data_IF_697708659807
#
_entry.id   IF_697708659807
#
_cell.length_a   1.000
_cell.length_b   1.000
_cell.length_c   1.000
_cell.angle_alpha   90.00
_cell.angle_beta   90.00
_cell.angle_gamma   90.00
#
_symmetry.space_group_name_H-M   'P 1'
#
loop_
_entity.id
_entity.type
_entity.pdbx_description
1 polymer ?
#
# COMPACT_ATOMS: atom_id res chain seq x y z
N UNK A 1 -7.20 25.93 -14.97
CA UNK A 1 -6.97 26.05 -14.14
C UNK A 1 -5.46 26.99 -13.88
N UNK A 2 -5.30 27.84 -13.84
CA UNK A 2 -4.24 28.95 -14.09
C UNK A 2 -3.62 29.77 -12.60
N UNK A 3 -5.20 29.38 -11.69
CA UNK A 3 -5.32 30.22 -10.49
C UNK A 3 -5.30 30.09 -9.28
N UNK A 4 -4.41 28.22 -9.38
CA UNK A 4 -4.83 27.47 -7.37
C UNK A 4 -3.67 27.73 -6.49
N UNK A 5 -2.40 29.31 -6.82
CA UNK A 5 -1.32 29.26 -6.43
C UNK A 5 -0.39 27.63 -6.04
N UNK A 6 0.91 27.85 -4.81
CA UNK A 6 1.69 26.60 -5.09
C UNK A 6 0.60 25.86 -4.36
N UNK A 7 0.61 24.28 -4.28
CA UNK A 7 -0.25 23.56 -3.66
C UNK A 7 0.68 23.10 -2.19
N UNK A 8 -0.18 23.06 -1.30
CA UNK A 8 0.25 23.30 0.35
C UNK A 8 -0.53 21.93 0.67
N UNK A 9 -1.40 21.15 -0.25
CA UNK A 9 -1.69 19.42 0.17
C UNK A 9 -2.03 18.94 -1.08
N UNK A 10 -1.14 17.86 -1.21
CA UNK A 10 -1.72 16.82 -2.48
C UNK A 10 -1.87 15.52 -1.50
N UNK A 11 -3.31 14.74 -1.91
CA UNK A 11 -3.36 13.51 -1.71
C UNK A 11 -3.33 13.67 -0.34
N UNK A 12 -3.99 14.49 0.50
CA UNK A 12 -3.80 14.80 2.26
C UNK A 12 -2.16 14.37 2.59
N UNK A 13 -1.55 14.40 1.89
CA UNK A 13 -0.29 14.88 2.53
C UNK A 13 0.18 16.30 2.55
N UNK A 14 0.61 17.05 3.47
CA UNK A 14 0.76 18.46 3.47
C UNK A 14 2.35 18.80 2.86
N UNK A 15 2.14 19.09 2.39
CA UNK A 15 3.76 19.93 1.61
C UNK A 15 3.89 21.27 2.55
N UNK A 16 5.44 20.99 2.58
CA UNK A 16 5.95 22.15 3.27
C UNK A 16 7.35 22.58 2.63
N UNK A 17 7.09 23.67 1.46
CA UNK A 17 8.71 24.17 1.04
C UNK A 17 9.29 24.94 1.88
N UNK A 18 10.77 24.69 2.15
CA UNK A 18 11.83 25.03 3.05
C UNK A 18 12.50 25.90 1.59
N UNK A 19 13.56 27.11 1.67
CA UNK A 19 14.19 27.48 0.60
C UNK A 19 15.16 26.59 -0.02
N UNK A 20 14.96 25.19 0.38
CA UNK A 20 15.78 24.51 -0.25
C UNK A 20 16.05 23.06 -0.04
N UNK A 21 14.21 22.62 0.38
CA UNK A 21 14.08 21.32 0.34
C UNK A 21 12.50 21.30 0.22
N UNK A 22 11.79 20.57 -0.55
CA UNK A 22 10.42 20.25 -0.05
C UNK A 22 9.95 19.10 1.46
N UNK A 23 9.28 19.38 2.27
CA UNK A 23 9.09 18.13 3.51
C UNK A 23 7.58 17.81 3.58
N UNK A 24 7.58 16.87 2.85
CA UNK A 24 6.13 15.87 3.56
C UNK A 24 5.47 15.75 4.64
N UNK A 25 4.73 16.11 5.40
CA UNK A 25 4.20 15.77 7.03
C UNK A 25 2.88 15.42 6.84
N UNK A 26 2.32 14.10 7.52
CA UNK A 26 1.36 13.83 8.29
C UNK A 26 0.95 13.43 9.40
N UNK A 27 1.35 14.23 9.99
CA UNK A 27 0.92 14.10 11.45
C UNK A 27 -0.67 13.37 11.72
N UNK A 28 -1.46 13.74 11.14
CA UNK A 28 -3.05 13.09 12.00
C UNK A 28 -2.55 11.59 11.56
N UNK A 29 -2.05 11.45 10.52
CA UNK A 29 -1.85 9.96 9.88
C UNK A 29 -1.15 8.76 11.27
N UNK A 30 0.40 9.81 11.81
CA UNK A 30 0.44 8.77 13.19
C UNK A 30 -0.50 8.84 14.12
N UNK A 31 -1.00 9.77 14.93
CA UNK A 31 -2.35 10.02 15.28
C UNK A 31 -3.63 8.85 15.14
N UNK A 32 -3.87 8.82 13.89
CA UNK A 32 -4.99 7.76 13.57
C UNK A 32 -4.66 6.35 13.55
N UNK A 33 -3.22 5.90 13.11
CA UNK A 33 -2.52 4.90 13.60
C UNK A 33 -2.57 4.62 14.59
N UNK A 34 -1.72 5.39 15.64
CA UNK A 34 -1.81 5.21 16.90
C UNK A 34 -3.06 5.09 18.08
N UNK A 35 -3.94 6.31 17.80
CA UNK A 35 -5.55 6.11 18.19
C UNK A 35 -5.79 4.88 17.93
N UNK A 36 -5.85 4.26 16.51
CA UNK A 36 -6.21 2.57 16.01
C UNK A 36 -5.69 1.78 16.96
N UNK A 37 -4.30 2.23 17.53
CA UNK A 37 -3.34 0.90 18.11
C UNK A 37 -3.04 0.69 19.50
N UNK A 38 -4.04 2.33 19.93
CA UNK A 38 -4.04 2.83 21.26
C UNK A 38 -5.16 2.06 21.86
N UNK A 39 -5.28 0.90 21.80
CA UNK A 39 -6.22 0.35 22.88
C UNK A 39 -4.81 -0.95 23.67
N UNK A 40 -4.89 -0.66 25.16
CA UNK A 40 -4.37 -1.36 26.44
C UNK A 40 -5.34 -1.90 26.57
N UNK A 41 -5.22 -2.83 25.93
CA UNK A 41 -5.77 -3.93 26.44
C UNK A 41 -5.59 -5.35 25.10
N UNK A 42 -4.42 -5.75 24.77
CA UNK A 42 -4.67 -7.20 24.14
C UNK A 42 -4.46 -8.37 25.10
N UNK A 43 -5.76 -8.29 25.47
CA UNK A 43 -6.11 -9.39 25.88
C UNK A 43 -6.21 -10.40 24.24
N UNK A 44 -5.11 -11.40 23.89
CA UNK A 44 -5.53 -11.95 22.97
C UNK A 44 -7.32 -12.27 22.82
N UNK A 45 -7.66 -11.54 22.51
CA UNK A 45 -9.51 -12.25 21.98
C UNK A 45 -9.03 -13.15 21.03
N UNK A 46 -9.52 -14.26 21.50
CA UNK A 46 -10.05 -15.25 21.17
C UNK A 46 -11.32 -15.01 20.67
N UNK A 47 -11.83 -14.28 20.20
CA UNK A 47 -12.81 -14.08 19.17
C UNK A 47 -12.65 -15.43 18.38
N UNK A 48 -13.15 -16.56 18.56
CA UNK A 48 -12.76 -17.69 17.92
C UNK A 48 -13.38 -17.51 16.28
N UNK A 49 -13.66 -16.63 16.15
CA UNK A 49 -14.85 -16.42 14.60
C UNK A 49 -13.92 -15.80 13.57
N UNK A 50 -12.87 -15.00 13.98
CA UNK A 50 -12.24 -14.17 12.82
C UNK A 50 -11.56 -14.71 11.26
N UNK A 51 -12.32 -14.98 10.47
CA UNK A 51 -11.66 -16.04 9.43
C UNK A 51 -11.12 -15.28 8.34
N UNK A 52 -11.27 -13.50 8.00
CA UNK A 52 -10.92 -12.92 7.64
C UNK A 52 -9.27 -12.28 7.68
N UNK A 53 -9.08 -12.32 6.19
CA UNK A 53 -7.52 -11.40 6.65
C UNK A 53 -7.90 -9.96 5.52
N UNK A 54 -6.66 -9.17 6.31
CA UNK A 54 -6.48 -7.94 5.89
C UNK A 54 -5.38 -7.62 4.65
N UNK A 55 -5.90 -6.91 4.25
CA UNK A 55 -5.20 -6.41 3.08
C UNK A 55 -4.79 -4.76 3.05
N UNK A 56 -3.49 -4.72 2.55
CA UNK A 56 -2.98 -3.24 2.93
C UNK A 56 -2.28 -2.85 1.54
N UNK A 57 -2.01 -1.85 1.53
CA UNK A 57 -0.37 -1.64 0.52
C UNK A 57 -0.04 0.00 0.51
N UNK A 58 1.15 0.47 0.49
CA UNK A 58 1.74 1.23 0.74
C UNK A 58 2.61 1.99 -0.57
N UNK A 59 2.38 2.92 -0.94
CA UNK A 59 3.18 3.99 -2.25
C UNK A 59 3.90 5.42 -1.54
N UNK A 60 5.44 5.22 -2.07
CA UNK A 60 6.16 6.01 -1.52
C UNK A 60 6.64 6.64 -3.31
N UNK A 61 6.51 7.67 -2.84
CA UNK A 61 7.59 9.02 -3.76
C UNK A 61 8.75 9.46 -2.94
N UNK A 62 9.49 9.26 -3.71
CA UNK A 62 11.15 10.02 -3.04
C UNK A 62 11.32 9.36 -1.64
N UNK A 63 10.93 7.91 -1.04
CA UNK A 63 10.99 8.15 0.43
C UNK A 63 9.41 8.14 0.88
N UNK A 64 9.22 8.95 0.34
CA UNK A 64 7.63 9.40 1.69
C UNK A 64 6.38 8.50 1.03
N UNK A 65 5.79 8.29 2.08
CA UNK A 65 4.34 7.28 1.43
C UNK A 65 3.31 8.68 0.99
N UNK A 66 2.86 8.43 -0.02
CA UNK A 66 1.85 9.11 -0.40
C UNK A 66 0.58 9.15 -0.89
N UNK A 67 0.18 7.55 -0.81
CA UNK A 67 -0.69 6.51 -0.20
C UNK A 67 -0.48 5.13 0.12
N UNK A 68 -1.48 5.05 1.26
CA UNK A 68 -1.58 3.50 1.43
C UNK A 68 -2.85 2.88 2.09
N UNK A 69 -3.42 2.23 2.41
CA UNK A 69 -4.65 1.20 2.95
C UNK A 69 -4.25 0.12 3.99
N UNK A 70 -5.20 0.01 4.62
CA UNK A 70 -5.23 -1.05 5.25
C UNK A 70 -6.91 -1.75 5.97
N UNK A 71 -7.03 -2.69 4.96
CA UNK A 71 -8.58 -2.99 5.34
C UNK A 71 -8.97 -4.51 5.56
N UNK A 72 -9.94 -4.67 6.47
CA UNK A 72 -10.03 -6.27 6.43
C UNK A 72 -11.31 -6.55 5.51
N UNK A 73 -10.80 -7.79 4.64
CA UNK A 73 -11.20 -8.59 3.33
C UNK A 73 -12.38 -8.60 3.44
N UNK A 74 -13.41 -8.26 3.02
CA UNK A 74 -14.39 -8.47 2.58
C UNK A 74 -15.25 -10.42 2.35
N UNK A 75 -13.76 -10.78 1.89
CA UNK A 75 -14.43 -12.41 0.93
C UNK A 75 -12.84 -12.87 2.17
N UNK A 76 -13.80 -14.50 2.31
CA UNK A 76 -12.90 -14.98 2.91
C UNK A 76 -12.08 -16.09 2.08
N UNK A 77 -10.75 -15.62 1.75
CA UNK A 77 -9.63 -16.08 1.27
C UNK A 77 -9.53 -17.66 2.01
N UNK A 78 -8.94 -18.28 0.80
CA UNK A 78 -9.18 -19.77 0.88
C UNK A 78 -7.79 -20.39 1.00
N UNK A 79 -6.68 -19.47 1.29
CA UNK A 79 -5.53 -19.55 1.32
C UNK A 79 -4.76 -18.04 1.58
N UNK A 80 -3.69 -18.01 2.05
CA UNK A 80 -2.65 -16.93 1.98
C UNK A 80 -2.34 -16.29 0.52
N UNK A 81 -2.01 -17.13 -0.35
CA UNK A 81 -2.24 -16.95 -1.82
C UNK A 81 -3.21 -16.26 -2.37
N UNK A 82 -4.33 -16.89 -1.50
CA UNK A 82 -5.74 -15.57 -2.68
C UNK A 82 -5.68 -14.32 -1.91
N UNK A 83 -5.50 -14.61 -0.45
CA UNK A 83 -5.55 -13.33 0.36
C UNK A 83 -4.58 -12.53 -0.28
N UNK A 84 -3.65 -12.62 -0.60
CA UNK A 84 -2.21 -11.58 -0.74
C UNK A 84 -2.43 -11.42 -2.69
N UNK A 85 -3.10 -11.82 -3.29
CA UNK A 85 -3.82 -11.65 -4.59
C UNK A 85 -4.66 -10.84 -4.47
N UNK A 86 -5.69 -10.63 -3.50
CA UNK A 86 -6.41 -9.20 -3.18
C UNK A 86 -5.72 -8.16 -3.03
N UNK A 87 -4.90 -7.93 -1.96
CA UNK A 87 -4.18 -7.62 -2.00
C UNK A 87 -3.25 -6.32 -2.66
N UNK A 88 -2.88 -7.83 -4.02
CA UNK A 88 -2.03 -7.43 -4.84
C UNK A 88 -2.76 -6.46 -6.00
N UNK A 89 -4.32 -7.25 -6.12
CA UNK A 89 -5.26 -6.38 -7.11
C UNK A 89 -5.69 -5.04 -6.54
N UNK A 90 -5.68 -4.73 -5.45
CA UNK A 90 -6.37 -3.68 -4.81
C UNK A 90 -4.95 -2.16 -4.56
N UNK A 91 -3.52 -3.19 -4.61
CA UNK A 91 -2.20 -2.47 -4.99
C UNK A 91 -2.33 -1.74 -6.42
N UNK A 92 -2.85 -2.53 -7.51
CA UNK A 92 -2.68 -2.67 -8.71
C UNK A 92 -3.51 -1.45 -9.59
N UNK A 93 -4.99 -1.36 -8.70
CA UNK A 93 -5.83 -0.08 -8.89
C UNK A 93 -5.46 1.25 -8.30
N UNK A 94 -4.65 1.17 -7.33
CA UNK A 94 -4.09 2.27 -7.24
C UNK A 94 -3.06 2.90 -7.54
N UNK A 95 -1.94 1.98 -8.15
CA UNK A 95 -0.89 2.60 -8.59
C UNK A 95 -1.56 2.84 -10.07
N UNK A 96 -2.59 2.47 -10.91
CA UNK A 96 -3.27 2.92 -12.22
C UNK A 96 -3.95 4.12 -11.30
N UNK A 97 -4.01 4.09 -10.63
CA UNK A 97 -4.83 5.99 -10.20
C UNK A 97 -3.71 7.15 -10.13
N UNK A 98 -3.09 6.48 -9.27
CA UNK A 98 -1.44 7.03 -9.52
C UNK A 98 -0.62 7.56 -10.42
N UNK A 99 -0.84 6.54 -11.30
CA UNK A 99 0.21 6.72 -12.59
C UNK A 99 -0.52 7.89 -13.77
N UNK A 100 -2.14 7.70 -13.68
CA UNK A 100 -3.13 8.70 -14.35
C UNK A 100 -2.80 10.20 -13.39
N UNK A 101 -2.71 10.37 -11.94
CA UNK A 101 -2.83 11.27 -11.51
C UNK A 101 -1.51 11.90 -12.06
N UNK A 102 -0.36 11.29 -11.83
CA UNK A 102 0.86 11.81 -12.50
C UNK A 102 1.31 12.19 -13.62
N UNK A 103 0.62 11.46 -14.52
CA UNK A 103 0.21 12.31 -15.98
C UNK A 103 -0.26 13.70 -16.00
N UNK A 104 -1.48 13.99 -15.34
CA UNK A 104 -1.99 14.61 -15.56
C UNK A 104 -1.32 16.26 -14.37
N UNK A 105 -0.91 15.53 -13.96
CA UNK A 105 0.16 16.88 -13.07
C UNK A 105 1.16 17.49 -13.15
N UNK A 106 2.44 16.19 -13.44
CA UNK A 106 3.71 16.67 -13.56
C UNK A 106 4.59 16.35 -14.94
N UNK A 107 3.68 16.25 -16.01
CA UNK A 107 4.59 15.44 -17.15
C UNK A 107 5.31 14.45 -16.96
N UNK A 108 5.13 13.79 -16.25
CA UNK A 108 6.09 12.75 -15.73
C UNK A 108 6.19 11.50 -16.91
N UNK A 109 7.40 11.20 -17.87
CA UNK A 109 7.50 10.72 -18.78
C UNK A 109 6.86 9.35 -18.09
N UNK A 110 5.94 8.94 -18.60
CA UNK A 110 5.27 7.52 -18.22
C UNK A 110 5.62 6.24 -19.11
N UNK A 111 6.88 6.20 -19.17
CA UNK A 111 7.48 4.85 -19.95
C UNK A 111 8.02 3.96 -19.21
N UNK A 112 8.27 4.21 -17.53
CA UNK A 112 8.31 3.09 -16.69
C UNK A 112 7.12 2.70 -15.96
N UNK A 113 6.75 1.29 -15.63
CA UNK A 113 5.60 0.78 -14.93
C UNK A 113 6.44 0.61 -13.25
N UNK A 114 5.30 1.07 -12.26
CA UNK A 114 4.99 1.10 -11.60
C UNK A 114 5.45 -0.04 -10.24
N UNK A 115 6.15 -0.23 -9.33
CA UNK A 115 6.91 -1.63 -9.18
C UNK A 115 6.04 -1.43 -7.89
N UNK A 116 5.35 -2.53 -7.86
CA UNK A 116 5.06 -3.82 -6.66
C UNK A 116 5.61 -4.77 -6.02
N UNK A 117 6.45 -4.66 -4.88
CA UNK A 117 6.84 -5.63 -4.19
C UNK A 117 5.72 -6.26 -3.88
N UNK A 118 6.26 -7.53 -3.78
CA UNK A 118 5.31 -9.04 -3.45
C UNK A 118 6.43 -9.54 -2.25
N UNK A 119 5.46 -10.45 -1.30
CA UNK A 119 6.68 -11.31 -0.32
C UNK A 119 6.16 -12.42 -0.75
N UNK A 120 5.01 -12.57 -1.36
CA UNK A 120 4.97 -14.26 -1.66
C UNK A 120 5.00 -14.52 -3.53
N UNK A 121 5.79 -15.57 -3.68
CA UNK A 121 6.19 -16.24 -5.21
C UNK A 121 5.19 -16.53 -5.62
N UNK A 122 4.06 -17.21 -4.74
CA UNK A 122 2.91 -18.07 -5.92
C UNK A 122 2.48 -17.12 -6.46
N UNK A 123 1.96 -15.33 -5.43
CA UNK A 123 1.21 -14.64 -6.18
C UNK A 123 1.93 -14.29 -7.05
N UNK A 124 3.04 -13.99 -7.55
CA UNK A 124 3.94 -13.12 -8.53
C UNK A 124 4.08 -14.07 -9.51
N UNK A 125 3.88 -15.62 -9.58
CA UNK A 125 4.12 -16.75 -10.42
C UNK A 125 2.83 -16.73 -11.28
N UNK A 126 1.62 -16.50 -10.35
CA UNK A 126 -0.05 -16.89 -10.96
C UNK A 126 0.08 -15.49 -11.14
N UNK A 127 0.37 -14.36 -10.94
CA UNK A 127 0.05 -12.87 -11.85
C UNK A 127 0.51 -12.96 -13.05
N UNK A 128 1.61 -13.17 -13.73
CA UNK A 128 2.68 -13.75 -14.94
C UNK A 128 2.06 -14.42 -15.45
N UNK A 129 1.23 -15.78 -15.13
CA UNK A 129 0.46 -16.77 -15.70
C UNK A 129 -0.52 -16.62 -16.48
N UNK A 130 -0.41 -16.44 -17.93
CA UNK A 130 -1.12 -16.75 -19.26
C UNK A 130 -2.92 -16.78 -18.55
N UNK A 131 -2.78 -17.86 -17.84
CA UNK A 131 -4.26 -18.89 -17.44
C UNK A 131 -4.08 -18.79 -15.58
N UNK A 132 -5.13 -18.54 -15.03
CA UNK A 132 -5.93 -18.61 -13.25
C UNK A 132 -5.92 -20.39 -13.63
N UNK A 133 -5.34 -21.03 -12.92
CA UNK A 133 -5.51 -22.37 -13.07
C UNK A 133 -6.18 -23.08 -11.77
N UNK A 134 -6.95 -22.23 -11.09
CA UNK A 134 -7.20 -21.95 -9.79
C UNK A 134 -8.76 -21.83 -9.92
N UNK A 135 -9.52 -22.35 -9.18
CA UNK A 135 -11.43 -23.14 -8.80
C UNK A 135 -12.22 -21.69 -8.38
N UNK A 136 -11.43 -20.63 -8.04
CA UNK A 136 -11.73 -19.72 -7.62
C UNK A 136 -12.13 -18.60 -8.42
N UNK A 137 -13.68 -18.10 -8.84
CA UNK A 137 -14.28 -17.18 -10.12
C UNK A 137 -14.19 -15.94 -9.38
N UNK A 138 -13.57 -16.01 -7.73
CA UNK A 138 -13.50 -14.17 -7.31
C UNK A 138 -11.93 -13.93 -8.01
N UNK A 139 -11.06 -14.87 -7.70
CA UNK A 139 -10.01 -14.83 -7.95
C UNK A 139 -9.78 -14.65 -9.09
N UNK A 140 -10.21 -15.41 -10.44
CA UNK A 140 -9.92 -15.53 -11.57
C UNK A 140 -10.15 -14.21 -12.17
N UNK A 141 -11.54 -13.46 -11.89
CA UNK A 141 -11.63 -11.62 -12.33
C UNK A 141 -10.58 -11.22 -11.75
N UNK A 142 -9.93 -10.77 -10.56
CA UNK A 142 -8.87 -9.99 -10.03
C UNK A 142 -7.69 -10.60 -11.00
N UNK A 143 -7.42 -11.58 -11.09
CA UNK A 143 -6.54 -12.06 -12.31
C UNK A 143 -6.26 -11.54 -13.50
N UNK A 144 -7.65 -11.37 -13.97
CA UNK A 144 -8.00 -10.69 -15.30
C UNK A 144 -7.36 -9.08 -15.01
N UNK A 145 -7.97 -8.57 -14.20
CA UNK A 145 -7.26 -7.06 -13.80
C UNK A 145 -5.74 -6.88 -14.02
N UNK A 146 -5.35 -7.85 -12.51
CA UNK A 146 -3.84 -7.46 -12.66
C UNK A 146 -3.13 -7.69 -13.92
N UNK A 147 -3.07 -8.65 -14.60
CA UNK A 147 -3.28 -9.38 -16.05
C UNK A 147 -2.60 -7.75 -17.45
N UNK A 148 -4.02 -7.60 -16.78
CA UNK A 148 -4.07 -6.24 -17.97
C UNK A 148 -3.10 -5.37 -17.17
N UNK A 149 -3.21 -4.81 -16.35
CA UNK A 149 -1.79 -3.91 -15.57
C UNK A 149 -0.50 -4.22 -15.97
N UNK A 150 -0.13 -5.14 -15.90
CA UNK A 150 1.34 -5.90 -16.36
C UNK A 150 1.39 -6.11 -17.86
N UNK A 151 0.48 -6.16 -18.60
CA UNK A 151 0.22 -5.88 -20.04
C UNK A 151 0.03 -5.00 -20.67
N UNK A 152 -0.20 -3.83 -19.78
CA UNK A 152 0.07 -2.32 -20.13
C UNK A 152 1.30 -1.77 -19.88
N UNK A 153 1.87 -2.25 -19.38
CA UNK A 153 2.90 -1.73 -18.14
C UNK A 153 2.81 -0.96 -17.76
N UNK A 154 1.37 -0.57 -17.05
CA UNK A 154 1.47 -0.07 -15.66
C UNK A 154 1.84 -0.34 -14.44
N UNK A 155 1.93 -1.74 -13.95
CA UNK A 155 2.67 -2.28 -13.16
C UNK A 155 3.84 -3.45 -13.56
N UNK A 156 4.85 -3.37 -12.28
CA UNK A 156 5.56 -4.66 -12.73
C UNK A 156 5.93 -5.31 -11.17
N UNK A 157 6.16 -6.73 -11.19
CA UNK A 157 6.27 -7.49 -9.75
C UNK A 157 7.48 -7.92 -9.76
N UNK A 158 8.07 -6.82 -8.36
CA UNK A 158 9.22 -7.35 -8.08
C UNK A 158 8.94 -8.41 -6.42
N UNK A 159 9.77 -9.62 -6.28
CA UNK A 159 9.68 -10.14 -5.00
C UNK A 159 10.57 -9.24 -3.77
N UNK A 160 10.23 -9.15 -3.11
CA UNK A 160 10.53 -8.60 -1.52
C UNK A 160 10.51 -9.95 -0.26
N UNK A 161 11.52 -10.02 0.97
CA UNK A 161 11.11 -10.71 1.88
C UNK A 161 10.36 -10.05 2.78
N UNK A 162 9.76 -11.10 3.42
CA UNK A 162 8.62 -10.63 4.26
C UNK A 162 8.64 -9.38 5.44
N UNK A 163 10.63 -9.50 5.86
CA UNK A 163 10.95 -9.15 7.16
C UNK A 163 11.71 -7.64 6.35
N UNK A 164 10.90 -7.14 5.10
CA UNK A 164 11.27 -5.85 4.28
C UNK A 164 10.30 -5.35 3.49
N UNK A 165 8.91 -6.00 4.00
CA UNK A 165 7.75 -6.03 3.49
C UNK A 165 7.59 -4.61 4.05
N UNK A 166 7.32 -3.06 3.70
CA UNK A 166 6.66 -2.20 4.71
C UNK A 166 5.37 -2.00 4.68
N UNK A 167 4.62 -2.77 4.21
CA UNK A 167 2.90 -3.44 4.09
C UNK A 167 2.50 -4.14 5.11
N UNK A 168 3.46 -5.34 5.78
CA UNK A 168 3.59 -6.39 6.99
C UNK A 168 2.90 -5.81 8.16
N UNK A 169 3.11 -4.54 8.35
CA UNK A 169 2.54 -3.56 9.68
C UNK A 169 1.40 -3.25 9.89
N UNK A 170 0.74 -3.19 8.40
CA UNK A 170 -0.66 -2.60 7.91
C UNK A 170 -1.41 -3.50 8.22
N UNK A 171 -0.82 -5.13 7.67
CA UNK A 171 -1.83 -6.77 7.90
C UNK A 171 -1.83 -7.22 9.00
N UNK A 172 -0.99 -6.93 9.95
CA UNK A 172 -0.71 -7.81 11.33
C UNK A 172 -0.66 -7.46 12.39
N UNK A 173 -1.03 -7.37 13.42
CA UNK A 173 -0.78 -6.95 14.70
C UNK A 173 0.57 -7.06 15.47
N UNK A 174 1.01 -5.43 15.27
CA UNK A 174 2.31 -5.79 15.73
C UNK A 174 2.41 -5.03 17.20
N UNK A 175 3.92 -5.18 17.27
CA UNK A 175 4.43 -4.38 18.75
C UNK A 175 4.68 -2.81 18.32
N UNK A 176 4.53 -2.18 19.49
CA UNK A 176 4.90 -0.56 19.36
C UNK A 176 6.14 -0.52 18.54
N UNK A 177 7.45 -1.43 18.92
CA UNK A 177 8.70 -1.07 18.01
C UNK A 177 8.52 -0.93 16.77
N UNK A 178 7.62 -2.20 16.18
CA UNK A 178 7.62 -2.36 14.40
C UNK A 178 7.17 -1.41 14.29
N UNK A 179 5.82 -0.85 15.17
CA UNK A 179 5.28 0.29 14.28
C UNK A 179 6.12 1.55 14.19
N UNK A 180 7.07 2.09 15.01
CA UNK A 180 7.96 2.91 15.31
C UNK A 180 8.65 2.83 14.00
N UNK A 181 9.16 1.60 13.70
CA UNK A 181 9.73 1.63 12.93
C UNK A 181 9.46 1.78 11.38
N UNK A 182 8.35 1.19 11.05
CA UNK A 182 7.67 0.97 10.19
C UNK A 182 7.27 2.72 9.70
N UNK A 183 6.69 3.54 10.59
CA UNK A 183 6.51 5.09 10.15
C UNK A 183 7.60 6.15 10.04
N UNK A 184 8.86 5.63 10.21
CA UNK A 184 10.04 6.14 9.84
C UNK A 184 10.37 5.76 8.52
N UNK A 185 10.55 3.99 8.22
CA UNK A 185 10.38 3.74 6.39
C UNK A 185 9.18 4.45 5.77
N UNK A 186 8.15 4.96 5.97
CA UNK A 186 7.40 5.36 5.30
C UNK A 186 7.34 6.80 5.20
N UNK A 187 8.81 7.24 5.77
CA UNK A 187 8.90 8.53 5.72
C UNK A 187 8.37 10.33 6.55
N UNK A 188 7.67 8.98 7.46
CA UNK A 188 7.30 9.94 8.54
C UNK A 188 7.61 10.26 9.93
N UNK A 189 7.70 11.51 10.49
CA UNK A 189 8.71 12.07 11.50
C UNK A 189 7.76 11.96 12.43
N UNK A 190 8.34 11.37 13.94
CA UNK A 190 7.45 11.47 15.07
C UNK A 190 7.53 12.94 15.89
N UNK A 191 6.11 13.40 15.68
CA UNK A 191 5.97 14.63 16.85
C UNK A 191 6.69 15.04 17.81
N UNK A 192 7.73 15.83 18.14
CA UNK A 192 9.52 15.69 19.13
C UNK A 192 10.16 14.77 18.37
N UNK A 193 11.32 15.46 18.50
CA UNK A 193 12.27 16.25 19.70
C UNK A 193 12.74 17.75 18.77
N UNK A 194 12.47 18.84 20.02
CA UNK A 194 13.72 20.33 19.06
C UNK A 194 14.92 20.41 18.61
#
# INVERSE_FOLDING_TARGET
MKDLGEADVILGVKIKKNKTSLSLCQPHYVEKILKKFDSFDVSPVTDNDEVNSTSGYVFLLEGGAISWKSTKQTYIARSTMESEFIALELAGQEAEWIKILLEDVLLWETSVPMSIQCDLQAVICTAKNSVYNGKSRHICLRHAVVKQLLKERTISLEFVRSEKNLVDPLTKGLTRKVVLDSSVNMGLKPFGDP
#
